data_IF_237078428632
#
_entry.id   IF_237078428632
#
_cell.length_a   1.000
_cell.length_b   1.000
_cell.length_c   1.000
_cell.angle_alpha   90.00
_cell.angle_beta   90.00
_cell.angle_gamma   90.00
#
_symmetry.space_group_name_H-M   'P 1'
#
loop_
_entity.id
_entity.type
_entity.pdbx_description
1 polymer ?
#
# COMPACT_ATOMS: atom_id res chain seq x y z
N UNK A 1 -22.57 -57.80 25.53
CA UNK A 1 -21.47 -57.81 25.22
C UNK A 1 -21.08 -56.15 24.63
N UNK A 2 -21.26 -55.35 25.49
CA UNK A 2 -19.56 -54.30 25.87
C UNK A 2 -18.93 -53.96 24.40
N UNK A 3 -19.06 -52.59 24.54
CA UNK A 3 -18.53 -51.49 24.32
C UNK A 3 -17.20 -51.69 23.13
N UNK A 4 -17.04 -51.15 22.22
CA UNK A 4 -16.22 -50.68 21.25
C UNK A 4 -16.28 -49.41 21.13
N UNK A 5 -15.93 -48.30 21.87
CA UNK A 5 -15.45 -47.21 21.90
C UNK A 5 -13.70 -46.91 20.80
N UNK A 6 -14.34 -46.60 19.75
CA UNK A 6 -12.85 -46.51 19.02
C UNK A 6 -13.21 -44.79 18.29
N UNK A 7 -12.37 -44.26 19.44
CA UNK A 7 -12.28 -42.69 19.49
C UNK A 7 -11.29 -42.49 18.11
N UNK A 8 -11.22 -42.27 16.96
CA UNK A 8 -10.41 -42.06 16.08
C UNK A 8 -10.72 -40.21 15.90
N UNK A 9 -10.34 -39.62 16.91
CA UNK A 9 -9.56 -38.12 16.70
C UNK A 9 -8.19 -38.16 16.50
N UNK A 10 -8.27 -37.67 15.17
CA UNK A 10 -6.81 -37.45 14.55
C UNK A 10 -7.00 -36.14 14.47
N UNK A 11 -6.66 -35.04 15.78
CA UNK A 11 -6.46 -33.78 15.13
C UNK A 11 -5.26 -33.60 14.31
N UNK A 12 -5.66 -33.27 13.00
CA UNK A 12 -4.51 -32.72 11.93
C UNK A 12 -4.49 -31.57 13.28
N UNK A 13 -3.07 -31.23 13.24
CA UNK A 13 -2.24 -30.38 13.50
C UNK A 13 -1.98 -28.95 12.84
N UNK A 14 -2.83 -28.50 13.38
CA UNK A 14 -3.38 -26.62 12.65
C UNK A 14 -1.45 -26.30 12.14
N UNK A 15 -1.13 -26.23 11.02
CA UNK A 15 0.04 -25.78 10.19
C UNK A 15 0.20 -24.06 10.88
N UNK A 16 -0.11 -24.13 12.11
CA UNK A 16 0.22 -22.41 12.54
C UNK A 16 1.41 -22.10 11.32
N UNK A 17 1.38 -21.46 10.62
CA UNK A 17 2.38 -20.43 9.43
C UNK A 17 2.71 -19.58 10.52
N UNK A 18 4.21 -19.43 10.86
CA UNK A 18 4.11 -18.06 11.46
C UNK A 18 3.90 -17.25 10.75
N UNK A 19 2.38 -16.40 10.64
CA UNK A 19 2.35 -15.35 10.13
C UNK A 19 3.16 -14.37 10.29
N UNK A 20 4.15 -13.86 9.36
CA UNK A 20 4.65 -12.91 10.20
C UNK A 20 4.36 -11.63 10.27
N UNK A 21 4.19 -11.24 10.96
CA UNK A 21 3.10 -10.43 10.98
C UNK A 21 3.74 -8.68 10.78
N UNK A 22 3.00 -8.26 9.97
CA UNK A 22 3.52 -6.83 8.93
C UNK A 22 3.93 -5.59 10.05
N UNK A 23 4.73 -5.29 10.43
CA UNK A 23 5.31 -4.03 10.82
C UNK A 23 4.63 -3.36 11.18
N UNK A 24 4.10 -2.35 12.09
CA UNK A 24 3.66 -1.38 12.62
C UNK A 24 3.70 -0.78 12.03
N UNK A 25 2.13 -0.15 11.73
CA UNK A 25 1.81 1.22 10.66
C UNK A 25 2.83 2.37 11.66
N UNK A 26 3.51 3.78 11.22
CA UNK A 26 4.17 4.61 11.23
C UNK A 26 2.86 5.46 12.25
N UNK A 27 3.11 5.74 13.30
CA UNK A 27 1.93 6.36 14.11
C UNK A 27 2.39 8.40 13.40
N UNK A 28 3.09 8.69 13.12
CA UNK A 28 3.11 9.86 12.20
C UNK A 28 3.63 9.60 10.89
N UNK A 29 3.35 11.13 10.00
CA UNK A 29 3.50 11.22 8.62
C UNK A 29 5.21 10.80 8.23
N UNK A 30 5.64 10.57 6.89
CA UNK A 30 6.70 9.96 6.98
C UNK A 30 7.18 10.53 5.66
N UNK A 31 8.45 10.88 5.50
CA UNK A 31 9.15 11.28 4.12
C UNK A 31 8.78 10.35 3.10
N UNK A 32 8.01 10.73 1.93
CA UNK A 32 7.98 10.22 1.08
C UNK A 32 9.14 10.74 -0.16
N UNK A 33 10.12 10.36 -0.37
CA UNK A 33 11.44 11.54 -1.27
C UNK A 33 11.05 11.15 -2.52
N UNK A 34 10.67 12.17 -3.40
CA UNK A 34 11.27 12.30 -5.42
C UNK A 34 12.41 12.71 -5.15
N UNK A 35 12.88 12.94 -6.28
CA UNK A 35 14.00 13.69 -6.95
C UNK A 35 14.15 15.06 -6.30
N UNK A 36 13.39 15.73 -6.50
CA UNK A 36 13.13 17.74 -6.03
C UNK A 36 12.16 17.78 -5.05
N UNK A 37 11.37 16.90 -4.52
CA UNK A 37 9.81 17.15 -3.54
C UNK A 37 10.35 15.92 -2.89
N UNK A 38 9.84 16.56 -1.36
CA UNK A 38 9.57 15.50 -0.09
C UNK A 38 8.15 15.61 0.14
N UNK A 39 7.15 14.67 -0.25
CA UNK A 39 5.63 14.77 0.57
C UNK A 39 5.74 13.99 1.73
N UNK A 40 4.91 14.43 2.71
CA UNK A 40 4.44 13.78 4.08
C UNK A 40 3.48 12.85 3.88
N UNK A 41 4.07 11.57 3.82
CA UNK A 41 3.02 10.40 4.49
C UNK A 41 2.07 10.12 5.17
N UNK A 42 0.90 10.38 5.89
CA UNK A 42 0.10 10.03 6.96
C UNK A 42 -0.88 8.68 6.94
N UNK A 43 0.30 7.66 7.71
CA UNK A 43 -1.28 6.35 7.58
C UNK A 43 -2.17 6.11 8.27
N UNK A 44 -2.53 7.38 9.28
CA UNK A 44 -3.40 6.72 10.54
C UNK A 44 -4.68 7.58 9.21
N UNK A 45 -4.70 8.32 8.01
CA UNK A 45 -5.45 8.62 7.27
C UNK A 45 -6.19 7.58 6.23
N UNK A 46 -4.95 6.52 6.54
CA UNK A 46 -5.47 5.61 5.14
C UNK A 46 -5.40 4.09 6.72
N UNK A 47 -5.46 4.12 7.57
CA UNK A 47 -6.46 3.12 8.01
C UNK A 47 -7.62 1.75 7.69
N UNK A 48 -7.81 2.74 7.13
CA UNK A 48 -9.04 1.63 6.32
C UNK A 48 -8.55 0.88 4.95
N UNK A 49 -7.71 1.27 4.54
CA UNK A 49 -6.82 0.63 3.31
C UNK A 49 -5.98 -0.59 3.52
N UNK A 50 -6.38 -1.59 3.32
CA UNK A 50 -5.47 -2.63 3.40
C UNK A 50 -3.51 -2.66 2.97
N UNK A 51 -3.31 -2.68 3.40
CA UNK A 51 -1.59 -2.87 3.67
C UNK A 51 -0.77 -3.22 2.47
N UNK A 52 -1.73 -4.10 1.48
CA UNK A 52 -1.49 -4.82 0.70
C UNK A 52 -1.58 -3.72 -0.44
N UNK A 53 -2.72 -3.33 -0.64
CA UNK A 53 -3.05 -2.16 -1.70
C UNK A 53 -2.23 -1.17 -1.98
N UNK A 54 -0.95 -0.58 -1.47
CA UNK A 54 0.29 -0.46 -1.59
C UNK A 54 1.26 -0.75 -1.33
N UNK A 55 1.79 -1.73 0.03
CA UNK A 55 2.63 -2.54 -0.12
C UNK A 55 2.24 -3.77 -1.11
N UNK A 56 2.08 -4.07 -2.03
CA UNK A 56 2.01 -4.83 -2.81
C UNK A 56 2.94 -5.80 -2.53
N UNK A 57 2.12 -7.27 -3.27
CA UNK A 57 3.33 -8.51 -3.11
C UNK A 57 4.91 -8.19 -4.12
N UNK A 58 5.46 -8.24 -3.90
CA UNK A 58 6.65 -8.91 -4.69
C UNK A 58 7.04 -10.24 -4.87
N UNK A 59 7.13 -10.76 -6.22
CA UNK A 59 7.29 -12.11 -5.99
C UNK A 59 6.88 -13.26 -5.55
N UNK A 60 5.50 -12.83 -5.13
CA UNK A 60 4.57 -13.21 -4.20
C UNK A 60 4.83 -12.91 -2.92
N UNK A 61 5.62 -12.17 -2.76
CA UNK A 61 5.83 -12.04 -1.29
C UNK A 61 5.49 -10.78 -0.62
N UNK A 62 5.35 -10.67 1.23
CA UNK A 62 5.21 -9.16 1.07
C UNK A 62 6.79 -8.15 1.69
N UNK A 63 6.22 -7.19 1.13
CA UNK A 63 7.35 -6.09 1.19
C UNK A 63 6.86 -4.82 1.75
N UNK A 64 7.77 -4.30 2.74
CA UNK A 64 7.48 -2.93 3.42
C UNK A 64 8.38 -2.56 3.03
N UNK A 65 8.98 -2.25 2.17
CA UNK A 65 10.15 -1.43 1.80
C UNK A 65 10.14 -0.17 1.53
N UNK A 66 10.45 0.82 1.40
CA UNK A 66 10.43 2.11 0.94
C UNK A 66 10.16 1.91 -0.64
N UNK A 67 9.26 2.32 -1.04
CA UNK A 67 8.74 2.64 -2.55
C UNK A 67 10.02 2.58 -3.82
N UNK A 68 10.85 3.88 -3.55
CA UNK A 68 12.02 4.37 -4.35
C UNK A 68 13.13 3.29 -3.83
N UNK A 69 13.05 2.08 -3.01
CA UNK A 69 14.47 1.24 -2.97
C UNK A 69 14.96 0.77 -4.50
N UNK A 70 16.06 0.54 -4.38
CA UNK A 70 17.49 0.07 -5.86
C UNK A 70 16.55 -1.19 -5.75
N UNK A 71 16.08 -1.35 -7.28
CA UNK A 71 15.26 -2.25 -7.79
C UNK A 71 13.80 -2.29 -7.65
N UNK A 72 13.34 -1.32 -7.14
CA UNK A 72 11.84 -1.20 -7.25
C UNK A 72 11.02 -0.31 -8.03
N UNK A 73 10.57 1.32 -7.73
CA UNK A 73 10.53 2.28 -8.50
C UNK A 73 11.88 3.63 -8.03
N UNK A 74 12.69 3.00 -8.46
CA UNK A 74 13.59 3.71 -8.11
C UNK A 74 14.17 4.48 -9.15
N UNK A 75 13.71 4.95 -10.29
CA UNK A 75 13.64 5.91 -11.39
C UNK A 75 12.86 7.46 -10.93
N UNK A 76 13.20 7.96 -10.44
CA UNK A 76 13.23 9.63 -9.30
C UNK A 76 12.97 10.79 -9.88
N UNK A 77 13.44 10.64 -11.34
CA UNK A 77 13.81 11.77 -12.62
C UNK A 77 12.73 11.05 -13.40
N UNK A 78 12.74 10.01 -13.83
CA UNK A 78 11.44 9.76 -14.82
C UNK A 78 10.01 9.69 -14.70
N UNK A 79 9.34 9.96 -15.51
CA UNK A 79 7.90 10.95 -15.31
C UNK A 79 6.69 9.58 -15.68
N UNK A 80 7.61 8.31 -16.41
CA UNK A 80 6.92 6.88 -17.02
C UNK A 80 7.39 5.36 -16.67
N UNK A 81 6.46 4.73 -16.76
CA UNK A 81 7.17 3.82 -16.74
C UNK A 81 7.32 3.08 -15.55
N UNK A 82 6.94 1.58 -15.55
CA UNK A 82 6.87 1.21 -14.14
C UNK A 82 8.05 1.29 -12.97
N UNK A 83 9.24 1.07 -13.66
CA UNK A 83 10.40 1.94 -12.70
C UNK A 83 10.26 3.74 -12.13
N UNK A 84 9.31 4.11 -12.57
CA UNK A 84 9.48 5.86 -12.07
C UNK A 84 8.52 5.60 -10.75
N UNK A 85 8.92 6.08 -10.01
CA UNK A 85 8.47 7.08 -8.58
C UNK A 85 7.16 7.66 -8.89
N UNK A 86 7.39 8.63 -9.75
CA UNK A 86 6.50 9.76 -10.04
C UNK A 86 5.50 8.69 -10.96
N UNK A 87 5.78 8.27 -11.95
CA UNK A 87 4.49 7.68 -12.23
C UNK A 87 3.47 6.77 -11.46
N UNK A 88 4.10 5.57 -11.27
CA UNK A 88 3.18 5.08 -10.06
C UNK A 88 2.77 5.57 -8.82
N UNK A 89 3.12 7.40 -8.76
CA UNK A 89 2.23 7.70 -7.61
C UNK A 89 0.78 8.91 -8.57
N UNK A 90 1.16 9.50 -9.59
CA UNK A 90 0.79 10.16 -10.15
C UNK A 90 -0.28 10.40 -11.40
N UNK A 91 -0.27 8.89 -11.80
CA UNK A 91 -0.52 8.43 -13.53
C UNK A 91 -2.26 8.59 -13.08
N UNK A 92 -2.95 9.05 -14.01
CA UNK A 92 -4.49 8.35 -14.46
C UNK A 92 -4.81 7.18 -14.75
N UNK A 93 -3.52 6.28 -16.04
CA UNK A 93 -3.91 5.29 -16.00
C UNK A 93 -3.99 4.18 -15.36
N UNK A 94 -5.08 3.54 -15.37
CA UNK A 94 -5.04 1.88 -14.36
C UNK A 94 -3.51 1.66 -14.47
N UNK A 95 -3.27 0.74 -13.54
CA UNK A 95 -2.32 0.19 -13.43
C UNK A 95 -2.20 -1.10 -12.71
N UNK A 96 -1.22 -2.00 -12.93
CA UNK A 96 -1.61 -3.12 -11.63
C UNK A 96 -2.12 -2.96 -10.50
N UNK A 97 -1.42 -2.25 -9.86
CA UNK A 97 -1.57 -2.05 -8.07
C UNK A 97 -2.17 -0.50 -8.18
N UNK A 98 -3.44 -0.17 -7.32
CA UNK A 98 -3.80 0.92 -6.99
C UNK A 98 -2.61 2.13 -6.61
N UNK A 99 -2.37 3.26 -7.20
CA UNK A 99 -1.97 4.38 -6.33
C UNK A 99 -2.81 5.41 -6.23
N UNK A 100 -1.65 6.64 -5.91
CA UNK A 100 -2.47 8.12 -5.06
C UNK A 100 -3.76 8.90 -5.79
N UNK A 101 -3.14 9.03 -7.21
CA UNK A 101 -3.96 9.52 -7.67
C UNK A 101 -5.19 9.07 -8.09
N UNK A 102 -5.29 7.92 -8.23
CA UNK A 102 -6.45 6.75 -8.86
C UNK A 102 -7.14 6.79 -7.80
N UNK A 103 -6.86 5.91 -6.61
CA UNK A 103 -7.36 5.77 -5.35
C UNK A 103 -8.60 7.14 -4.93
N UNK A 104 -7.32 8.68 -5.12
CA UNK A 104 -7.84 9.86 -4.10
C UNK A 104 -8.90 9.83 -5.65
N UNK A 105 -8.83 10.07 -6.86
CA UNK A 105 -9.84 10.69 -7.87
C UNK A 105 -11.01 9.67 -7.69
N UNK A 106 -11.52 8.31 -7.20
CA UNK A 106 -12.68 7.69 -6.67
C UNK A 106 -12.92 8.64 -5.27
N UNK A 107 -12.12 8.68 -4.44
CA UNK A 107 -12.68 9.53 -3.19
C UNK A 107 -13.29 10.84 -3.37
N UNK A 108 -12.86 11.23 -4.57
CA UNK A 108 -13.37 12.42 -4.80
C UNK A 108 -14.36 12.83 -5.45
N UNK A 109 -14.78 11.40 -6.39
CA UNK A 109 -16.22 11.22 -7.24
C UNK A 109 -17.37 11.37 -5.83
N UNK A 110 -17.25 10.72 -5.21
CA UNK A 110 -18.03 10.77 -3.73
C UNK A 110 -17.63 12.07 -2.85
N UNK A 111 -16.74 11.93 -2.74
CA UNK A 111 -16.95 13.89 -2.06
C UNK A 111 -15.66 14.76 -2.40
N UNK A 112 -16.59 15.52 -3.26
CA UNK A 112 -16.19 16.71 -4.63
C UNK A 112 -15.67 17.95 -3.73
N UNK A 113 -16.08 18.17 -2.11
CA UNK A 113 -15.05 19.09 -1.97
C UNK A 113 -13.53 18.76 -1.05
N UNK A 114 -13.04 17.34 -1.62
CA UNK A 114 -12.26 17.00 -0.95
C UNK A 114 -11.54 17.24 -2.12
N UNK A 115 -11.71 17.66 -3.39
CA UNK A 115 -10.58 17.20 -4.49
C UNK A 115 -9.64 18.69 -4.70
N UNK A 116 -9.34 19.43 -3.95
CA UNK A 116 -8.11 20.35 -4.03
C UNK A 116 -6.86 19.87 -2.51
N UNK A 117 -8.09 19.50 -1.58
CA UNK A 117 -6.77 18.46 -0.63
C UNK A 117 -6.52 17.12 -1.26
N UNK A 118 -6.95 16.53 -2.32
CA UNK A 118 -6.51 15.14 -2.55
C UNK A 118 -5.99 14.91 -3.95
N UNK A 119 -6.20 15.54 -4.96
CA UNK A 119 -5.70 15.56 -6.70
C UNK A 119 -5.01 16.96 -7.23
N UNK A 120 -5.17 17.97 -6.32
CA UNK A 120 -4.62 19.13 -6.77
C UNK A 120 -3.13 18.86 -6.64
N UNK A 121 -1.88 19.65 -7.86
CA UNK A 121 -0.74 19.47 -8.41
C UNK A 121 -0.10 20.78 -6.96
N UNK A 122 -0.49 21.47 -6.70
CA UNK A 122 -0.44 22.62 -5.86
C UNK A 122 -1.60 22.76 -4.50
N UNK A 123 -0.97 23.96 -3.92
CA UNK A 123 -1.84 24.14 -2.53
C UNK A 123 -2.54 22.88 -2.15
N UNK A 124 -2.34 21.57 -2.17
CA UNK A 124 -3.15 20.20 -1.43
C UNK A 124 -2.45 20.32 -0.23
N UNK A 125 -2.84 18.98 -0.08
CA UNK A 125 -2.87 17.98 1.22
C UNK A 125 -1.21 17.51 0.88
N UNK A 126 -1.09 17.09 -0.56
CA UNK A 126 0.08 16.38 -0.68
C UNK A 126 1.71 17.76 -1.00
N UNK A 127 0.98 18.70 -1.37
CA UNK A 127 1.85 19.63 -1.74
C UNK A 127 1.14 21.05 -1.51
N UNK A 128 1.28 21.52 -0.64
CA UNK A 128 0.99 22.58 -0.12
C UNK A 128 1.33 24.10 -0.66
#
# INVERSE_FOLDING_TARGET
MKKVLVLTCIMVFALALPALAAPAAPDKPLEFKGSQKTVMFPHAVHAKVECVTCHHKVDGKESFAKCGSAGCHDDLAGKQGEKSLYYVVHTKKELKHTNCIGCHSKVVEEKPELKKDLTACAKSKCHP
#
